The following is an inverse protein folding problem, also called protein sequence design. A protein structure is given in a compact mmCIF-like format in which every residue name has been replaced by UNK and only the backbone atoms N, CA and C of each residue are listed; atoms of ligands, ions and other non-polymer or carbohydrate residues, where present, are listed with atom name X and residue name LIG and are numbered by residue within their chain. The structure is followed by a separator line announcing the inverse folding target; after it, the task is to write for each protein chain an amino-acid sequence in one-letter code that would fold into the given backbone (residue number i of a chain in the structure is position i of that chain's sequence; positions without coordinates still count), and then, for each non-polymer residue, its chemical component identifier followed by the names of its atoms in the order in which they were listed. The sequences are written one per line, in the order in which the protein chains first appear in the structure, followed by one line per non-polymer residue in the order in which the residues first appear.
data_IF_468364839123
#
_entry.id   IF_468364839123
#
_cell.length_a   1.000
_cell.length_b   1.000
_cell.length_c   1.000
_cell.angle_alpha   90.00
_cell.angle_beta   90.00
_cell.angle_gamma   90.00
#
_symmetry.space_group_name_H-M   'P 1'
#
loop_
_entity.id
_entity.type
_entity.pdbx_description
1 polymer ?
#
# COMPACT_ATOMS: atom_id res chain seq x y z
N UNK A 1 -27.41 36.11 -6.23
CA UNK A 1 -27.83 34.80 -6.20
C UNK A 1 -26.10 33.90 -5.88
N UNK A 2 -26.60 33.35 -4.59
CA UNK A 2 -25.69 32.63 -4.09
C UNK A 2 -25.03 31.58 -4.76
N UNK A 3 -24.28 31.10 -5.57
CA UNK A 3 -23.57 29.59 -5.52
C UNK A 3 -23.40 28.96 -4.17
N UNK A 4 -24.19 28.02 -3.63
CA UNK A 4 -23.77 26.99 -2.65
C UNK A 4 -22.86 26.38 -3.09
N UNK A 5 -21.27 26.34 -2.53
CA UNK A 5 -20.53 25.44 -2.71
C UNK A 5 -20.76 24.27 -2.02
N UNK A 6 -20.78 23.32 -3.00
CA UNK A 6 -20.62 22.09 -2.29
C UNK A 6 -19.47 21.71 -1.21
N UNK A 7 -19.26 22.18 -0.11
CA UNK A 7 -18.08 21.46 0.74
C UNK A 7 -18.29 20.12 0.50
N UNK A 8 -18.11 19.33 -0.25
CA UNK A 8 -17.52 17.80 0.23
C UNK A 8 -16.89 18.05 2.04
N UNK A 9 -17.16 18.30 3.11
CA UNK A 9 -16.88 18.15 4.06
C UNK A 9 -17.41 17.02 4.43
N UNK A 10 -16.64 15.66 4.05
CA UNK A 10 -16.14 14.20 4.58
C UNK A 10 -15.59 14.86 5.37
N UNK A 11 -15.31 15.06 6.77
CA UNK A 11 -14.45 15.04 7.94
C UNK A 11 -14.01 13.75 7.94
N UNK A 12 -12.57 13.59 7.71
CA UNK A 12 -12.10 12.38 7.96
C UNK A 12 -12.05 11.80 9.03
N UNK A 13 -12.42 10.46 8.69
CA UNK A 13 -12.98 9.37 10.32
C UNK A 13 -11.97 9.08 10.58
N UNK A 14 -11.29 8.63 11.76
CA UNK A 14 -10.08 7.85 12.03
C UNK A 14 -9.94 6.42 11.50
N UNK A 15 -8.99 6.14 11.09
CA UNK A 15 -8.88 4.58 10.17
C UNK A 15 -9.37 4.78 8.64
N UNK A 16 -9.89 6.03 8.47
CA UNK A 16 -10.10 5.76 6.70
C UNK A 16 -8.74 5.88 5.85
N UNK A 17 -7.55 6.60 6.57
CA UNK A 17 -6.52 6.64 5.46
C UNK A 17 -5.36 6.29 6.01
N UNK A 18 -4.77 5.12 5.41
CA UNK A 18 -3.98 4.63 6.38
C UNK A 18 -2.87 4.64 5.71
N UNK A 19 -1.25 5.29 6.07
CA UNK A 19 -0.01 5.10 5.47
C UNK A 19 0.46 3.92 5.60
N UNK A 20 1.41 3.73 4.18
CA UNK A 20 2.29 2.28 3.54
C UNK A 20 3.25 3.07 4.69
N UNK A 21 4.35 2.59 5.41
CA UNK A 21 5.04 2.37 5.65
C UNK A 21 6.31 1.06 5.36
N UNK A 22 7.53 0.72 4.92
CA UNK A 22 8.14 -0.11 4.98
C UNK A 22 8.48 -0.47 6.20
N UNK A 23 9.32 -1.77 6.29
CA UNK A 23 10.03 -1.87 7.41
C UNK A 23 11.34 -1.37 7.90
N UNK A 24 11.83 -0.56 7.42
CA UNK A 24 12.83 0.86 7.10
C UNK A 24 12.73 2.23 7.73
N UNK A 25 11.00 1.97 7.80
CA UNK A 25 9.97 3.34 8.51
C UNK A 25 10.07 4.48 7.06
N UNK A 26 10.21 4.17 5.58
CA UNK A 26 10.27 5.06 4.63
C UNK A 26 8.33 4.77 4.14
N UNK A 27 8.04 5.88 3.56
CA UNK A 27 7.00 5.96 3.27
C UNK A 27 6.96 5.53 1.74
N UNK A 28 5.83 4.23 1.93
CA UNK A 28 5.70 3.86 0.49
C UNK A 28 3.95 4.51 0.13
N UNK A 29 2.96 4.69 0.36
CA UNK A 29 1.79 5.01 -0.05
C UNK A 29 1.05 5.64 0.87
N UNK A 30 -0.51 5.85 0.75
CA UNK A 30 -1.78 6.19 1.89
C UNK A 30 -2.57 4.95 0.98
N UNK A 31 -3.05 4.13 1.48
CA UNK A 31 -4.83 3.48 1.69
C UNK A 31 -5.73 4.46 2.02
N UNK A 32 -6.61 5.37 1.23
CA UNK A 32 -7.77 5.24 1.62
C UNK A 32 -9.23 4.72 1.25
N UNK A 33 -9.92 4.16 2.76
CA UNK A 33 -11.19 3.40 3.01
C UNK A 33 -12.27 4.44 2.70
N UNK A 34 -12.94 4.36 1.88
CA UNK A 34 -14.85 5.12 1.48
C UNK A 34 -15.44 3.61 1.47
N UNK A 35 -16.70 3.83 2.44
CA UNK A 35 -17.39 3.38 2.41
C UNK A 35 -18.18 3.32 1.26
N UNK A 36 -18.44 1.75 1.37
CA UNK A 36 -18.57 0.68 0.15
C UNK A 36 -18.24 0.92 -1.19
N UNK A 37 -16.86 1.51 -1.36
CA UNK A 37 -15.92 1.44 -2.51
C UNK A 37 -14.71 0.42 -1.64
N UNK A 38 -13.88 -0.15 -2.98
CA UNK A 38 -12.47 -0.61 -2.68
C UNK A 38 -11.57 0.70 -2.26
N UNK A 39 -10.38 -0.34 -1.83
CA UNK A 39 -9.61 0.59 -1.15
C UNK A 39 -8.65 1.34 -2.44
N UNK A 40 -8.81 2.69 -2.34
CA UNK A 40 -7.66 3.36 -2.99
C UNK A 40 -6.62 3.33 -2.38
N UNK A 41 -5.36 3.02 -3.48
CA UNK A 41 -3.94 2.88 -2.87
C UNK A 41 -3.55 4.57 -3.43
N UNK A 42 -2.92 5.58 -2.97
CA UNK A 42 -1.94 6.68 -3.76
C UNK A 42 -0.36 5.47 -3.26
N UNK A 43 0.61 5.72 -4.54
CA UNK A 43 1.76 5.67 -4.41
C UNK A 43 2.48 6.82 -4.37
N UNK A 44 3.40 6.88 -4.25
CA UNK A 44 4.29 7.96 -4.03
C UNK A 44 5.20 8.15 -6.12
N UNK A 45 4.93 9.27 -6.36
CA UNK A 45 5.41 9.08 -7.52
C UNK A 45 7.24 8.72 -7.91
N UNK A 46 7.66 8.47 -8.35
CA UNK A 46 8.51 7.95 -8.88
C UNK A 46 9.76 9.03 -9.80
N UNK A 47 10.85 9.31 -10.03
CA UNK A 47 11.87 9.74 -10.99
C UNK A 47 11.22 8.97 -12.22
N UNK A 48 11.10 9.78 -13.12
CA UNK A 48 11.03 9.13 -14.54
C UNK A 48 12.57 8.59 -15.01
N UNK A 49 11.75 7.42 -15.83
CA UNK A 49 13.09 6.78 -15.98
C UNK A 49 14.12 7.33 -16.94
N UNK A 50 15.78 7.30 -16.71
CA UNK A 50 16.30 7.34 -17.10
C UNK A 50 16.73 6.25 -18.41
N UNK A 51 17.00 7.02 -19.17
CA UNK A 51 17.22 6.43 -20.82
C UNK A 51 16.77 4.90 -20.64
N UNK A 52 15.94 4.05 -21.69
CA UNK A 52 15.49 2.85 -21.32
C UNK A 52 17.27 2.26 -22.15
N UNK A 53 18.51 1.84 -21.58
CA UNK A 53 19.59 1.20 -21.78
C UNK A 53 19.28 -0.04 -22.68
N UNK A 54 18.98 -0.15 -23.63
CA UNK A 54 18.48 -1.42 -25.04
C UNK A 54 19.96 -2.46 -24.20
N UNK A 55 20.48 -2.57 -23.38
CA UNK A 55 21.18 -3.07 -23.23
C UNK A 55 20.47 -5.14 -22.69
N UNK A 56 21.01 -5.52 -23.51
CA UNK A 56 20.28 -7.15 -23.38
C UNK A 56 20.74 -7.85 -21.77
N UNK A 57 20.29 -7.39 -20.96
CA UNK A 57 20.60 -7.71 -19.48
C UNK A 57 19.41 -7.70 -18.49
N UNK A 58 19.45 -8.91 -17.98
CA UNK A 58 17.93 -8.77 -17.13
C UNK A 58 17.92 -7.81 -15.85
N UNK A 59 17.35 -6.80 -16.60
CA UNK A 59 16.86 -5.77 -16.00
C UNK A 59 15.76 -5.75 -14.68
N UNK A 60 15.69 -4.56 -13.80
CA UNK A 60 14.44 -5.06 -12.90
C UNK A 60 13.10 -4.98 -13.76
N UNK A 61 12.05 -6.08 -13.62
CA UNK A 61 10.97 -6.24 -14.51
C UNK A 61 9.64 -5.48 -14.23
N UNK A 62 10.56 -4.01 -13.10
CA UNK A 62 9.40 -3.08 -13.53
C UNK A 62 9.86 -1.56 -13.70
N UNK A 63 9.52 -1.37 -15.20
CA UNK A 63 9.72 -0.20 -15.50
C UNK A 63 8.25 0.69 -15.01
N UNK A 64 9.10 1.95 -14.44
CA UNK A 64 8.35 3.12 -13.96
C UNK A 64 7.34 3.11 -15.44
N UNK A 65 5.64 3.10 -14.65
CA UNK A 65 4.44 3.31 -15.70
C UNK A 65 4.02 4.65 -15.94
N UNK A 66 3.72 5.83 -16.94
CA UNK A 66 3.50 7.02 -16.68
C UNK A 66 1.88 6.91 -16.00
N UNK A 67 1.38 7.62 -15.05
CA UNK A 67 -0.19 7.09 -14.73
C UNK A 67 -0.90 8.74 -14.83
N UNK A 68 -0.27 9.49 -15.19
CA UNK A 68 -0.98 11.16 -15.28
C UNK A 68 -0.15 12.17 -15.32
N UNK A 69 0.01 13.36 -15.28
CA UNK A 69 0.61 14.83 -15.38
C UNK A 69 0.10 15.58 -14.16
N UNK A 70 1.13 16.30 -13.69
CA UNK A 70 0.75 17.50 -12.56
C UNK A 70 1.11 18.78 -13.08
N UNK A 71 0.17 19.44 -13.09
CA UNK A 71 0.15 21.05 -13.95
C UNK A 71 0.17 21.54 -12.90
N UNK A 72 1.04 22.24 -12.10
CA UNK A 72 0.68 23.22 -11.21
C UNK A 72 -0.38 22.55 -10.32
N UNK A 73 0.13 21.52 -9.42
CA UNK A 73 -1.04 20.92 -8.81
C UNK A 73 -2.10 20.61 -9.29
N UNK A 74 -2.25 20.58 -10.41
CA UNK A 74 -4.07 19.95 -11.05
C UNK A 74 -3.41 18.57 -11.52
N UNK A 75 -3.65 17.63 -11.26
CA UNK A 75 -3.51 16.60 -11.50
C UNK A 75 -4.46 15.89 -12.94
N UNK A 76 -3.95 15.54 -14.09
CA UNK A 76 -4.45 14.82 -15.14
C UNK A 76 -4.52 13.35 -14.70
N UNK A 77 -5.69 12.60 -14.77
CA UNK A 77 -5.50 11.25 -15.42
C UNK A 77 -4.71 10.44 -16.50
N UNK A 78 -3.85 10.05 -16.69
CA UNK A 78 -3.31 9.44 -18.22
C UNK A 78 -4.06 8.69 -19.08
N UNK A 79 -5.53 8.01 -18.44
CA UNK A 79 -6.94 7.61 -19.13
C UNK A 79 -7.56 8.83 -19.55
N UNK A 80 -8.09 9.64 -18.71
CA UNK A 80 -8.85 10.90 -19.31
C UNK A 80 -8.36 11.77 -20.08
N UNK A 81 -6.60 11.79 -20.23
CA UNK A 81 -6.10 12.46 -21.33
C UNK A 81 -5.90 12.22 -22.46
N UNK A 82 -5.81 10.70 -22.38
CA UNK A 82 -5.63 10.11 -24.04
C UNK A 82 -7.10 9.81 -24.54
N UNK A 83 -8.29 9.36 -23.58
CA UNK A 83 -9.83 9.68 -23.92
C UNK A 83 -10.22 11.13 -24.41
N UNK A 84 -9.54 11.97 -24.12
CA UNK A 84 -9.76 13.04 -24.03
C UNK A 84 -9.00 14.03 -25.73
N UNK A 85 -8.05 13.57 -26.04
CA UNK A 85 -7.11 13.52 -27.01
C UNK A 85 -7.52 12.82 -28.12
N UNK A 86 -8.50 11.83 -28.29
CA UNK A 86 -8.77 10.82 -28.88
C UNK A 86 -10.23 10.96 -29.56
N UNK A 87 -11.06 11.60 -28.48
CA UNK A 87 -12.28 12.37 -29.04
C UNK A 87 -12.32 13.65 -29.41
N UNK A 88 -11.13 14.23 -29.14
CA UNK A 88 -10.97 15.70 -29.43
C UNK A 88 -10.19 15.87 -31.03
N UNK A 89 -9.21 14.98 -31.18
CA UNK A 89 -8.74 14.77 -33.19
C UNK A 89 -10.28 14.09 -33.95
N UNK A 90 -11.15 12.78 -33.00
CA UNK A 90 -12.20 12.80 -34.26
C UNK A 90 -13.24 13.65 -34.77
N UNK A 91 -13.28 14.36 -33.75
CA UNK A 91 -14.53 15.57 -33.83
C UNK A 91 -13.50 16.46 -34.74
N UNK A 92 -12.29 17.03 -34.25
CA UNK A 92 -11.19 18.13 -35.49
C UNK A 92 -11.59 17.46 -36.32
N UNK A 93 -11.47 16.13 -36.89
CA UNK A 93 -11.36 15.82 -38.58
C UNK A 93 -12.47 15.57 -39.12
N UNK A 94 -13.49 15.06 -38.05
CA UNK A 94 -15.10 15.28 -38.38
C UNK A 94 -15.61 17.07 -38.90
N UNK A 95 -15.07 18.39 -38.42
CA UNK A 95 -15.14 19.48 -38.51
C UNK A 95 -14.78 19.65 -39.72
N UNK A 96 -13.04 19.75 -40.36
CA UNK A 96 -12.70 19.39 -41.41
C UNK A 96 -13.20 18.76 -42.69
N UNK A 97 -13.91 17.85 -42.40
CA UNK A 97 -14.56 17.13 -43.47
C UNK A 97 -15.90 17.74 -43.96
N UNK A 98 -15.97 18.63 -42.85
CA UNK A 98 -17.74 19.45 -43.11
C UNK A 98 -17.16 20.53 -43.51
N UNK A 99 -16.27 21.29 -43.91
CA UNK A 99 -15.30 22.42 -44.48
C UNK A 99 -14.87 23.37 -43.43
N UNK A 100 -15.13 23.15 -42.62
CA UNK A 100 -15.08 23.91 -41.49
C UNK A 100 -13.19 24.67 -41.73
N UNK A 101 -12.91 24.80 -41.53
CA UNK A 101 -11.38 25.86 -41.68
C UNK A 101 -10.75 25.97 -39.82
N UNK A 102 -11.00 24.97 -39.48
CA UNK A 102 -9.88 24.61 -38.33
C UNK A 102 -8.77 23.72 -38.40
N UNK A 103 -7.67 24.70 -37.45
CA UNK A 103 -6.19 23.90 -37.35
C UNK A 103 -5.91 24.11 -35.89
N UNK A 104 -5.11 22.97 -35.87
CA UNK A 104 -4.26 22.64 -34.44
C UNK A 104 -3.60 23.68 -34.43
N UNK A 105 -3.38 24.54 -33.23
CA UNK A 105 -2.34 26.06 -33.24
C UNK A 105 -1.07 24.99 -32.86
N UNK A 106 0.06 25.97 -32.60
CA UNK A 106 1.43 25.45 -32.64
C UNK A 106 2.21 26.36 -32.08
N UNK A 107 2.61 26.91 -31.13
CA UNK A 107 3.83 27.88 -30.22
C UNK A 107 4.69 26.89 -29.88
N UNK A 108 5.86 27.66 -30.64
CA UNK A 108 7.81 27.94 -30.70
C UNK A 108 8.17 27.28 -29.15
N UNK A 109 7.35 28.15 -28.44
CA UNK A 109 8.07 27.87 -27.18
C UNK A 109 7.66 26.46 -26.38
N UNK A 110 6.50 26.10 -26.92
CA UNK A 110 6.22 24.78 -26.47
C UNK A 110 7.02 23.50 -27.13
N UNK A 111 7.57 24.08 -28.62
CA UNK A 111 7.59 23.13 -29.14
C UNK A 111 9.43 22.60 -28.51
N UNK A 112 10.13 24.08 -28.10
CA UNK A 112 11.19 24.18 -27.82
C UNK A 112 10.98 23.33 -26.44
N UNK A 113 10.16 23.28 -25.45
CA UNK A 113 10.01 22.30 -24.23
C UNK A 113 10.04 20.62 -24.52
N UNK A 114 9.53 20.63 -25.47
CA UNK A 114 9.50 19.12 -25.98
C UNK A 114 10.73 18.92 -27.23
N UNK A 115 11.66 19.31 -27.48
CA UNK A 115 12.53 19.78 -28.70
C UNK A 115 11.75 18.72 -29.78
N UNK A 116 10.75 19.19 -30.07
CA UNK A 116 9.84 18.61 -30.94
C UNK A 116 9.02 19.38 -31.93
N UNK A 117 8.36 19.42 -32.96
CA UNK A 117 7.42 20.24 -33.31
C UNK A 117 6.33 19.70 -33.26
N UNK A 118 5.39 20.60 -32.16
CA UNK A 118 4.07 20.11 -31.24
C UNK A 118 2.93 20.60 -32.05
N UNK A 119 1.91 20.47 -31.68
CA UNK A 119 0.23 20.83 -31.63
C UNK A 119 -0.44 21.07 -30.42
N UNK A 120 -1.25 21.53 -30.30
CA UNK A 120 -1.76 21.80 -29.19
C UNK A 120 -3.35 21.82 -28.98
N UNK A 121 -3.98 21.00 -28.08
CA UNK A 121 -5.31 20.44 -27.69
C UNK A 121 -5.99 20.92 -26.49
N UNK A 122 -7.05 21.51 -26.28
CA UNK A 122 -7.78 21.80 -25.07
C UNK A 122 -7.58 20.47 -24.34
N UNK A 123 -7.10 20.77 -22.65
CA UNK A 123 -7.12 19.56 -21.66
C UNK A 123 -8.60 18.91 -21.53
N UNK A 124 -9.50 18.92 -21.99
CA UNK A 124 -10.54 18.68 -22.01
C UNK A 124 -11.88 18.42 -23.51
N UNK A 125 -12.33 17.50 -23.71
CA UNK A 125 -12.80 16.85 -24.68
C UNK A 125 -13.41 18.45 -25.72
N UNK A 126 -12.99 18.36 -27.00
CA UNK A 126 -13.95 19.72 -27.36
C UNK A 126 -15.35 19.32 -27.99
N UNK A 127 -16.20 20.19 -27.67
CA UNK A 127 -17.76 20.37 -28.09
C UNK A 127 -17.67 20.95 -29.27
N UNK A 128 -17.40 21.71 -29.33
CA UNK A 128 -17.83 22.78 -30.22
C UNK A 128 -16.25 23.71 -31.51
N UNK A 129 -16.22 23.38 -32.52
CA UNK A 129 -15.02 24.29 -33.56
C UNK A 129 -14.43 25.49 -32.70
N UNK A 130 -15.19 26.01 -31.93
CA UNK A 130 -14.47 27.41 -31.21
C UNK A 130 -13.41 27.34 -30.07
N UNK A 131 -13.45 26.21 -29.48
CA UNK A 131 -12.48 25.02 -28.79
C UNK A 131 -11.36 25.27 -29.44
N UNK A 132 -10.97 24.66 -30.12
CA UNK A 132 -9.95 24.30 -31.20
C UNK A 132 -9.35 25.95 -31.29
N UNK A 133 -9.75 26.83 -32.01
CA UNK A 133 -9.68 27.97 -32.49
C UNK A 133 -9.08 28.97 -31.21
N UNK A 134 -10.22 28.75 -30.15
CA UNK A 134 -9.61 29.72 -28.97
C UNK A 134 -8.62 28.62 -27.93
N UNK A 135 -8.29 27.59 -28.54
CA UNK A 135 -7.34 26.84 -27.60
C UNK A 135 -6.15 27.70 -26.55
N UNK A 136 -5.59 28.67 -27.08
CA UNK A 136 -4.66 29.26 -26.03
C UNK A 136 -5.40 30.26 -25.40
N UNK A 137 -6.68 30.05 -25.11
CA UNK A 137 -7.28 30.92 -23.64
C UNK A 137 -7.20 29.30 -22.88
N UNK A 138 -7.06 28.71 -22.51
CA UNK A 138 -7.16 27.16 -21.78
C UNK A 138 -5.74 26.96 -21.13
N UNK A 139 -5.83 27.26 -19.99
CA UNK A 139 -4.65 27.30 -18.74
C UNK A 139 -4.01 25.86 -19.08
N UNK A 140 -4.58 24.81 -19.31
CA UNK A 140 -4.06 23.52 -19.41
C UNK A 140 -3.95 22.79 -20.76
N UNK A 141 -2.88 22.86 -21.14
CA UNK A 141 -2.94 21.79 -22.61
C UNK A 141 -2.78 20.76 -22.90
N UNK A 142 -2.80 19.45 -23.31
CA UNK A 142 -2.16 18.09 -23.72
C UNK A 142 -1.62 18.67 -25.40
N UNK A 143 -0.35 18.39 -25.87
CA UNK A 143 0.97 18.44 -26.56
C UNK A 143 1.00 16.88 -27.28
N UNK A 144 0.68 17.26 -28.61
CA UNK A 144 0.90 16.30 -28.99
C UNK A 144 1.57 16.36 -30.81
N UNK A 145 2.36 15.32 -31.18
CA UNK A 145 3.23 15.47 -32.73
C UNK A 145 2.31 15.32 -34.14
N UNK A 146 2.93 15.33 -34.61
CA UNK A 146 2.31 15.17 -36.43
C UNK A 146 1.85 13.61 -36.20
N UNK A 147 1.45 13.00 -35.69
CA UNK A 147 0.99 11.47 -35.07
C UNK A 147 -0.36 11.69 -34.92
N UNK A 148 -0.26 12.37 -34.07
CA UNK A 148 -1.59 12.90 -33.22
C UNK A 148 -0.88 12.18 -31.44
N UNK A 149 0.50 11.45 -31.30
CA UNK A 149 0.59 11.12 -30.40
C UNK A 149 0.75 11.95 -29.05
N UNK A 150 0.32 11.57 -28.07
CA UNK A 150 0.83 12.70 -26.98
C UNK A 150 1.86 12.97 -26.44
N UNK A 151 2.70 13.74 -26.22
CA UNK A 151 4.29 14.49 -25.82
C UNK A 151 4.12 14.52 -24.38
N UNK A 152 2.74 15.14 -24.17
CA UNK A 152 2.77 15.55 -22.21
C UNK A 152 1.79 16.60 -22.46
N UNK A 153 1.80 17.33 -21.35
CA UNK A 153 0.96 18.50 -21.35
C UNK A 153 1.68 19.73 -20.63
N UNK A 154 1.03 20.76 -20.75
CA UNK A 154 1.60 22.06 -20.59
C UNK A 154 0.53 23.12 -19.63
N UNK A 155 1.30 23.94 -18.68
CA UNK A 155 0.45 24.63 -18.09
C UNK A 155 0.20 26.02 -18.46
N UNK A 156 -0.54 27.09 -18.64
CA UNK A 156 0.09 28.66 -18.70
C UNK A 156 0.21 29.45 -17.72
N UNK A 157 1.22 29.95 -17.38
CA UNK A 157 1.51 30.80 -16.22
C UNK A 157 1.34 32.24 -16.55
N UNK A 158 0.81 32.99 -15.84
CA UNK A 158 0.80 34.38 -16.68
C UNK A 158 0.80 34.11 -18.34
N UNK A 159 2.01 34.82 -18.68
CA UNK A 159 2.75 34.99 -20.23
C UNK A 159 3.63 33.67 -20.65
N UNK A 160 3.71 32.78 -19.53
CA UNK A 160 4.87 31.56 -19.83
C UNK A 160 3.89 30.33 -20.25
N UNK A 161 4.57 29.55 -20.49
CA UNK A 161 4.54 27.87 -20.68
C UNK A 161 5.45 27.16 -20.17
N UNK A 162 4.75 26.38 -19.36
CA UNK A 162 5.58 25.21 -18.57
C UNK A 162 5.40 24.25 -18.88
N UNK A 163 5.94 22.90 -18.97
CA UNK A 163 5.90 21.78 -18.58
C UNK A 163 5.13 20.90 -17.76
N UNK A 164 4.19 20.50 -17.67
CA UNK A 164 3.92 19.49 -16.33
C UNK A 164 4.63 18.16 -16.49
N UNK A 165 4.46 17.78 -14.86
CA UNK A 165 5.49 16.82 -14.71
C UNK A 165 4.68 15.44 -14.63
N UNK A 166 5.65 14.36 -15.56
CA UNK A 166 4.77 13.27 -15.32
C UNK A 166 4.63 12.64 -13.86
N UNK A 167 3.66 12.04 -13.74
CA UNK A 167 3.17 10.95 -12.70
C UNK A 167 3.95 9.76 -13.43
N UNK A 168 4.58 9.20 -12.77
CA UNK A 168 5.26 8.35 -12.39
C UNK A 168 4.91 7.30 -11.41
N UNK A 169 4.78 5.93 -11.61
CA UNK A 169 4.72 4.61 -10.50
C UNK A 169 5.22 3.59 -10.82
N UNK A 170 6.33 2.81 -9.99
CA UNK A 170 6.75 1.50 -10.03
C UNK A 170 5.33 0.54 -9.59
N UNK A 171 4.65 0.10 -10.15
CA UNK A 171 3.95 -0.80 -10.08
C UNK A 171 4.37 -1.92 -8.95
N UNK A 172 3.99 -1.69 -8.20
CA UNK A 172 4.78 -2.54 -6.75
C UNK A 172 4.78 -4.08 -7.42
N UNK A 173 5.34 -5.06 -7.30
CA UNK A 173 5.26 -6.38 -7.40
C UNK A 173 4.74 -6.71 -6.53
N UNK A 174 3.16 -7.58 -7.16
CA UNK A 174 2.72 -8.57 -6.07
C UNK A 174 3.65 -9.59 -5.93
N UNK A 175 4.26 -9.33 -4.61
CA UNK A 175 5.04 -10.60 -3.72
C UNK A 175 3.87 -11.55 -3.32
N UNK A 176 3.67 -12.56 -4.66
CA UNK A 176 2.82 -13.81 -4.60
C UNK A 176 4.25 -14.33 -3.63
N UNK A 177 3.33 -14.38 -2.11
CA UNK A 177 4.46 -14.93 -1.19
C UNK A 177 5.49 -16.43 -1.73
N UNK A 178 5.71 -16.84 -2.31
CA UNK A 178 6.20 -18.40 -2.67
C UNK A 178 6.81 -18.74 -1.94
N UNK A 179 7.24 -18.33 -0.83
CA UNK A 179 7.55 -18.60 1.15
C UNK A 179 6.63 -18.92 1.64
N UNK A 180 6.51 -20.10 2.11
CA UNK A 180 5.61 -20.66 3.05
C UNK A 180 6.28 -19.56 4.11
N UNK A 181 4.83 -19.67 5.30
CA UNK A 181 5.17 -18.79 6.16
C UNK A 181 5.08 -17.38 6.20
N UNK A 182 5.05 -16.65 4.73
CA UNK A 182 5.52 -14.97 4.70
C UNK A 182 3.55 -14.48 3.67
N UNK A 183 3.23 -13.39 4.26
CA UNK A 183 1.99 -13.31 3.63
C UNK A 183 2.47 -12.15 2.26
N UNK A 184 1.62 -11.95 1.61
CA UNK A 184 1.34 -10.96 0.09
C UNK A 184 2.30 -9.53 0.16
N UNK A 185 2.85 -9.21 1.99
CA UNK A 185 3.79 -8.40 1.48
C UNK A 185 5.10 -8.57 2.33
N UNK A 186 5.55 -9.59 2.14
CA UNK A 186 6.79 -10.30 2.58
C UNK A 186 6.82 -10.25 4.21
N UNK A 187 5.99 -10.54 5.17
CA UNK A 187 5.75 -10.60 6.33
C UNK A 187 5.75 -11.47 6.68
N UNK A 188 6.86 -12.04 7.81
CA UNK A 188 6.07 -13.33 8.44
C UNK A 188 5.47 -13.41 9.11
N UNK A 189 4.43 -14.80 8.78
CA UNK A 189 3.33 -15.68 9.80
C UNK A 189 3.69 -16.20 10.49
N UNK A 190 3.47 -16.16 11.81
CA UNK A 190 3.89 -16.56 12.74
C UNK A 190 3.11 -18.17 13.08
N UNK A 191 3.86 -19.58 13.12
CA UNK A 191 3.03 -20.70 12.82
C UNK A 191 2.09 -20.76 14.31
N UNK A 192 0.56 -21.38 14.04
CA UNK A 192 -0.14 -21.24 14.89
C UNK A 192 -1.23 -20.14 16.01
N UNK A 193 -0.61 -18.84 14.52
CA UNK A 193 -1.43 -17.42 15.36
C UNK A 193 -2.81 -17.83 15.42
N UNK A 194 -3.63 -17.11 15.57
CA UNK A 194 -5.19 -17.23 15.43
C UNK A 194 -6.00 -16.08 15.80
N UNK A 195 -7.18 -16.16 16.13
CA UNK A 195 -7.92 -15.09 16.24
C UNK A 195 -8.09 -14.93 17.97
N UNK A 196 -7.93 -14.43 18.53
CA UNK A 196 -8.28 -14.02 19.96
C UNK A 196 -9.23 -13.02 20.62
N UNK A 197 -10.37 -13.57 21.22
CA UNK A 197 -11.40 -12.67 22.45
C UNK A 197 -10.90 -12.40 23.61
N UNK A 198 -10.06 -11.01 23.74
CA UNK A 198 -9.62 -10.49 25.15
C UNK A 198 -11.26 -10.16 25.57
N UNK A 199 -11.82 -10.56 26.79
CA UNK A 199 -12.91 -9.74 27.19
C UNK A 199 -14.03 -9.23 26.23
N UNK A 200 -14.26 -8.09 26.37
CA UNK A 200 -14.98 -7.45 24.93
C UNK A 200 -14.03 -7.30 23.27
N UNK A 201 -13.02 -7.48 23.49
CA UNK A 201 -12.64 -6.80 22.04
C UNK A 201 -12.42 -8.30 21.40
N UNK A 202 -12.04 -7.96 20.49
CA UNK A 202 -11.78 -9.37 19.47
C UNK A 202 -10.82 -8.84 18.47
N UNK A 203 -9.62 -9.90 18.57
CA UNK A 203 -8.37 -9.33 17.74
C UNK A 203 -8.26 -10.24 16.66
N UNK A 204 -8.03 -10.25 15.48
CA UNK A 204 -7.96 -11.05 13.89
C UNK A 204 -6.60 -11.54 13.92
N UNK A 205 -6.36 -12.66 13.67
CA UNK A 205 -4.99 -13.77 13.16
C UNK A 205 -4.37 -12.42 12.74
N UNK A 206 -4.82 -12.01 11.71
CA UNK A 206 -3.72 -10.52 11.15
C UNK A 206 -3.18 -9.46 12.20
N UNK A 207 -3.83 -9.37 12.72
CA UNK A 207 -3.61 -8.09 13.95
C UNK A 207 -2.72 -8.61 15.09
N UNK A 208 -2.98 -9.86 15.47
CA UNK A 208 -2.06 -10.76 15.96
C UNK A 208 -0.95 -10.62 15.57
N UNK A 209 -0.53 -11.47 14.39
CA UNK A 209 0.68 -11.46 13.62
C UNK A 209 1.24 -10.16 13.54
N UNK A 210 0.93 -9.14 13.27
CA UNK A 210 1.51 -7.72 12.93
C UNK A 210 2.27 -7.15 14.30
N UNK A 211 1.23 -7.34 15.18
CA UNK A 211 1.89 -6.92 16.62
C UNK A 211 2.93 -8.05 16.90
N UNK A 212 3.23 -9.55 16.91
CA UNK A 212 4.40 -10.22 17.26
C UNK A 212 4.86 -9.58 16.57
N UNK A 213 4.99 -9.41 15.03
CA UNK A 213 6.24 -8.69 13.89
C UNK A 213 6.53 -7.78 14.71
N UNK A 214 6.10 -6.51 15.08
CA UNK A 214 6.39 -5.55 15.52
C UNK A 214 7.24 -5.62 16.69
N UNK A 215 6.70 -6.36 17.81
CA UNK A 215 7.28 -7.06 18.93
C UNK A 215 8.71 -7.73 18.63
N UNK A 216 8.60 -8.97 17.79
CA UNK A 216 10.28 -9.32 17.87
C UNK A 216 10.92 -8.00 17.02
N UNK A 217 11.04 -7.01 15.89
CA UNK A 217 11.92 -6.22 15.40
C UNK A 217 12.03 -5.49 16.94
N UNK A 218 11.60 -5.18 17.61
CA UNK A 218 11.80 -4.62 18.89
C UNK A 218 13.07 -5.34 19.90
N UNK A 219 12.41 -6.52 20.09
CA UNK A 219 12.92 -7.69 20.64
C UNK A 219 14.83 -7.91 20.21
N UNK A 220 14.33 -7.90 18.83
CA UNK A 220 15.92 -7.84 18.04
C UNK A 220 17.16 -7.13 18.12
N UNK A 221 16.25 -5.58 18.00
CA UNK A 221 16.74 -4.36 18.12
C UNK A 221 17.62 -4.25 19.88
N UNK A 222 16.71 -4.79 20.68
CA UNK A 222 17.16 -4.85 21.89
C UNK A 222 18.18 -5.53 22.65
N UNK A 223 18.41 -7.00 21.96
CA UNK A 223 19.40 -7.97 22.31
C UNK A 223 20.46 -7.24 23.16
N UNK A 224 21.37 -6.14 22.59
CA UNK A 224 21.93 -5.65 23.48
C UNK A 224 21.90 -4.94 25.00
N UNK A 225 20.91 -4.95 24.97
CA UNK A 225 21.02 -5.03 26.73
C UNK A 225 19.47 -4.87 27.22
N UNK A 226 18.98 -5.59 28.83
CA UNK A 226 17.83 -6.17 29.35
C UNK A 226 17.48 -4.83 29.92
N UNK A 227 18.86 -4.08 30.53
CA UNK A 227 18.75 -3.03 30.77
C UNK A 227 17.94 -1.70 29.90
N UNK A 228 18.25 -1.55 28.23
CA UNK A 228 17.64 -0.99 27.44
C UNK A 228 15.94 -1.73 27.32
N UNK A 229 15.63 -2.94 27.49
CA UNK A 229 14.21 -3.39 27.32
C UNK A 229 13.42 -3.04 28.47
N UNK A 230 13.89 -2.16 29.59
CA UNK A 230 13.61 -1.75 30.82
C UNK A 230 12.78 -0.29 30.42
N UNK A 231 13.95 0.26 29.83
CA UNK A 231 13.67 1.91 29.32
C UNK A 231 12.96 2.20 28.01
N UNK A 232 12.21 0.69 27.35
CA UNK A 232 11.35 0.75 26.20
C UNK A 232 9.33 0.61 26.82
N UNK A 233 9.69 0.66 27.87
CA UNK A 233 8.29 0.74 28.35
C UNK A 233 7.80 -1.00 28.43
N UNK A 234 8.25 -2.15 27.90
CA UNK A 234 8.17 -3.12 27.94
C UNK A 234 7.79 -4.06 29.34
N UNK A 235 6.79 -4.57 29.23
CA UNK A 235 6.80 -5.15 30.72
C UNK A 235 7.12 -6.64 30.92
N UNK A 236 7.42 -6.69 31.88
CA UNK A 236 8.19 -8.34 31.86
C UNK A 236 6.95 -9.29 32.54
N UNK A 237 6.71 -10.57 31.89
CA UNK A 237 6.23 -11.53 32.10
C UNK A 237 7.01 -12.50 32.05
N UNK A 238 6.10 -13.53 33.83
CA UNK A 238 6.57 -14.67 34.01
C UNK A 238 5.82 -15.96 33.57
N UNK A 239 6.04 -16.87 32.98
CA UNK A 239 5.80 -18.20 32.05
C UNK A 239 5.50 -18.91 32.82
N UNK A 240 4.77 -19.72 33.49
CA UNK A 240 4.97 -21.11 33.67
C UNK A 240 4.32 -22.25 32.75
N UNK A 241 5.62 -23.03 32.27
CA UNK A 241 5.67 -24.30 31.19
C UNK A 241 5.92 -25.75 31.87
N UNK A 242 5.86 -26.42 31.22
CA UNK A 242 6.23 -27.89 31.62
C UNK A 242 7.44 -27.68 32.06
N UNK A 243 8.59 -27.00 31.06
CA UNK A 243 10.09 -27.17 31.46
C UNK A 243 10.40 -26.11 32.87
N UNK A 244 9.60 -25.67 33.16
CA UNK A 244 10.06 -24.58 34.56
C UNK A 244 9.29 -22.72 34.06
N UNK A 245 9.90 -22.05 35.13
CA UNK A 245 9.57 -20.88 34.45
C UNK A 245 10.31 -19.69 33.24
N UNK A 246 9.75 -19.67 32.72
CA UNK A 246 10.46 -18.40 31.04
C UNK A 246 10.00 -16.91 31.60
N UNK A 247 11.10 -16.13 31.47
CA UNK A 247 11.00 -15.04 31.42
C UNK A 247 10.14 -14.34 29.93
N UNK A 248 9.30 -13.87 29.84
CA UNK A 248 8.93 -13.42 28.68
C UNK A 248 8.27 -11.85 28.61
N UNK A 249 7.92 -10.89 27.21
CA UNK A 249 7.45 -9.52 27.74
C UNK A 249 6.14 -9.41 27.13
N UNK A 250 5.47 -8.49 27.86
CA UNK A 250 4.11 -8.16 27.26
C UNK A 250 4.63 -7.02 26.40
N UNK A 251 3.43 -7.71 25.03
CA UNK A 251 3.33 -6.20 24.49
C UNK A 251 1.66 -6.04 23.85
N UNK A 252 1.51 -4.54 24.22
CA UNK A 252 0.07 -4.41 24.49
C UNK A 252 -0.70 -4.49 22.79
N UNK A 253 -1.34 -4.88 22.91
CA UNK A 253 -2.41 -5.06 21.97
C UNK A 253 -3.00 -3.84 21.37
N UNK A 254 -2.98 -3.40 20.32
CA UNK A 254 -3.65 -2.21 19.85
C UNK A 254 -5.32 -2.61 19.18
N UNK A 255 -6.08 -1.53 19.85
CA UNK A 255 -7.43 -2.04 18.90
C UNK A 255 -7.59 -1.04 17.58
N UNK A 256 -8.02 -1.62 16.62
CA UNK A 256 -8.00 -0.98 15.57
C UNK A 256 -8.64 0.24 15.31
N UNK A 257 -8.10 1.12 14.39
CA UNK A 257 -8.63 2.51 14.33
C UNK A 257 -10.57 2.03 13.94
N UNK A 258 -11.41 1.80 14.72
CA UNK A 258 -12.49 1.77 13.88
C UNK A 258 -13.47 2.90 14.51
N UNK A 259 -14.60 2.94 14.17
CA UNK A 259 -15.42 4.32 14.43
C UNK A 259 -16.38 3.78 15.58
N UNK A 260 -15.83 2.13 15.72
CA UNK A 260 -17.25 1.63 17.10
C UNK A 260 -16.00 1.82 17.92
N UNK A 261 -14.66 1.66 18.55
CA UNK A 261 -13.81 2.02 19.32
C UNK A 261 -13.39 3.45 19.65
N UNK A 262 -14.28 3.66 21.42
CA UNK A 262 -14.17 5.01 21.59
C UNK A 262 -12.23 5.08 22.24
N UNK A 263 -12.70 6.66 22.15
CA UNK A 263 -10.75 7.06 22.73
C UNK A 263 -10.94 6.06 24.37
N UNK A 264 -11.72 6.61 24.83
CA UNK A 264 -11.91 5.64 26.26
C UNK A 264 -11.49 4.37 26.40
N UNK A 265 -12.45 3.40 25.18
CA UNK A 265 -11.90 2.22 24.68
C UNK A 265 -10.17 1.73 25.02
N UNK A 266 -9.93 2.69 23.97
CA UNK A 266 -8.84 2.33 23.12
C UNK A 266 -7.57 2.74 24.89
N UNK A 267 -7.63 3.70 25.58
CA UNK A 267 -6.54 3.93 26.78
C UNK A 267 -6.85 3.11 27.55
N UNK A 268 -8.40 2.15 27.67
CA UNK A 268 -8.04 1.14 28.96
C UNK A 268 -8.40 -0.11 28.44
N UNK A 269 -7.64 -0.37 27.01
CA UNK A 269 -7.01 -1.55 26.06
C UNK A 269 -5.80 -2.30 27.55
N UNK A 270 -6.08 -3.59 28.74
CA UNK A 270 -5.06 -4.00 29.08
C UNK A 270 -4.96 -5.26 28.19
N UNK A 271 -5.22 -5.33 26.94
CA UNK A 271 -5.09 -6.89 26.20
C UNK A 271 -3.59 -6.69 25.89
N UNK A 272 -2.77 -7.89 26.28
CA UNK A 272 -1.32 -8.01 25.70
C UNK A 272 -1.37 -9.29 24.75
N UNK A 273 -0.54 -9.32 23.98
CA UNK A 273 0.81 -10.71 23.40
C UNK A 273 1.76 -11.18 24.87
N UNK A 274 1.80 -11.95 24.60
CA UNK A 274 3.09 -12.13 25.44
C UNK A 274 4.09 -13.11 24.54
N UNK A 275 5.30 -12.79 24.70
CA UNK A 275 5.76 -13.63 23.59
C UNK A 275 7.65 -13.44 23.91
N UNK A 276 8.83 -14.32 24.22
CA UNK A 276 9.95 -14.60 24.29
C UNK A 276 11.10 -13.75 23.66
N UNK A 277 12.54 -13.88 23.97
CA UNK A 277 13.27 -13.18 23.30
C UNK A 277 13.56 -13.47 22.01
N UNK A 278 13.43 -14.71 21.70
CA UNK A 278 14.09 -15.86 20.25
C UNK A 278 11.61 -15.73 19.33
N UNK A 279 10.78 -15.13 19.85
CA UNK A 279 9.71 -14.90 19.29
C UNK A 279 8.98 -15.64 19.49
N UNK A 280 9.34 -16.79 20.13
CA UNK A 280 8.06 -17.55 20.97
C UNK A 280 6.64 -16.96 21.25
N UNK A 281 5.75 -17.59 20.58
CA UNK A 281 4.79 -16.94 21.28
C UNK A 281 3.47 -17.79 22.12
N UNK A 282 3.50 -17.01 22.97
CA UNK A 282 3.14 -18.07 24.39
C UNK A 282 1.11 -17.41 24.36
N UNK A 283 0.58 -16.63 23.69
CA UNK A 283 -0.59 -16.23 23.90
C UNK A 283 -0.77 -14.94 23.90
N UNK A 284 -2.38 -14.52 23.76
CA UNK A 284 -3.15 -13.51 24.01
C UNK A 284 -3.57 -13.49 25.38
N UNK A 285 -3.60 -12.38 26.27
CA UNK A 285 -3.99 -12.57 27.67
C UNK A 285 -4.53 -11.17 27.65
N UNK A 286 -5.52 -10.88 29.01
CA UNK A 286 -5.91 -9.41 29.49
C UNK A 286 -5.50 -8.99 30.83
N UNK A 287 -4.79 -8.11 30.92
CA UNK A 287 -3.88 -7.47 32.17
C UNK A 287 -4.85 -6.96 33.05
N UNK A 288 -5.49 -7.56 33.85
CA UNK A 288 -6.37 -7.90 35.07
C UNK A 288 -6.04 -7.61 36.75
N UNK A 289 -5.39 -6.45 37.26
CA UNK A 289 -5.25 -6.34 38.36
C UNK A 289 -3.86 -7.07 39.00
N UNK A 290 -2.96 -6.69 38.14
CA UNK A 290 -1.33 -7.63 37.43
C UNK A 290 -1.46 -9.21 37.44
N UNK A 291 -2.92 -9.85 36.83
CA UNK A 291 -2.77 -10.87 36.86
C UNK A 291 -3.04 -10.97 35.36
N UNK A 292 -2.62 -11.98 34.64
CA UNK A 292 -2.73 -12.54 33.37
C UNK A 292 -3.85 -13.39 32.87
N UNK A 293 -5.19 -12.93 32.64
CA UNK A 293 -6.17 -13.75 32.50
C UNK A 293 -5.86 -14.13 31.04
N UNK A 294 -5.75 -15.70 30.23
CA UNK A 294 -5.58 -15.96 29.13
C UNK A 294 -7.01 -15.21 28.30
N UNK A 295 -6.81 -15.11 27.15
CA UNK A 295 -8.00 -14.39 26.21
C UNK A 295 -8.18 -16.05 25.52
N UNK A 296 -9.65 -15.91 25.26
CA UNK A 296 -10.64 -17.16 24.45
C UNK A 296 -9.76 -16.93 22.62
N UNK A 297 -9.04 -18.43 22.40
CA UNK A 297 -9.12 -18.81 21.37
C UNK A 297 -9.76 -18.71 19.99
N UNK A 298 -9.76 -17.97 19.37
CA UNK A 298 -11.26 -18.07 18.38
C UNK A 298 -10.37 -18.97 17.60
N UNK A 299 -11.16 -20.01 17.11
CA UNK A 299 -11.16 -20.99 15.88
C UNK A 299 -10.96 -20.53 15.04
N UNK A 300 -10.20 -21.57 13.70
CA UNK A 300 -9.85 -20.72 12.38
C UNK A 300 -11.21 -20.68 11.63
N UNK A 301 -12.13 -19.25 11.42
CA UNK A 301 -13.55 -19.17 10.58
C UNK A 301 -12.70 -19.91 8.95
N UNK A 302 -13.26 -20.41 8.61
CA UNK A 302 -13.18 -21.34 7.23
C UNK A 302 -12.71 -20.55 6.23
N UNK A 303 -11.23 -20.51 6.45
CA UNK A 303 -10.95 -19.64 4.88
C UNK A 303 -11.95 -20.48 4.04
N UNK A 304 -12.20 -19.68 2.47
CA UNK A 304 -12.83 -20.94 1.48
C UNK A 304 -11.71 -21.34 0.91
N UNK A 305 -12.15 -23.15 0.71
CA UNK A 305 -11.45 -23.97 0.31
C UNK A 305 -10.60 -23.29 -1.15
N UNK A 306 -10.17 -23.10 -1.37
CA UNK A 306 -9.36 -23.19 -2.68
C UNK A 306 -9.19 -24.42 -3.41
N UNK A 307 -10.72 -24.65 -4.11
CA UNK A 307 -10.14 -25.81 -4.38
C UNK A 307 -9.50 -26.05 -5.47
N UNK A 308 -8.79 -26.63 -6.23
CA UNK A 308 -7.96 -26.82 -6.99
C UNK A 308 -6.07 -26.77 -6.59
N UNK A 309 -5.69 -27.61 -5.47
CA UNK A 309 -3.86 -27.71 -5.67
C UNK A 309 -4.04 -29.22 -5.14
N UNK A 310 -4.07 -30.22 -5.81
CA UNK A 310 -3.65 -31.50 -4.85
C UNK A 310 -1.97 -31.20 -4.74
N UNK A 311 -1.47 -30.86 -3.94
CA UNK A 311 -0.70 -31.03 -2.82
C UNK A 311 -0.28 -32.53 -2.39
N UNK A 312 0.40 -32.98 -3.19
CA UNK A 312 0.87 -34.47 -2.91
C UNK A 312 1.61 -34.08 -1.25
N UNK A 313 0.36 -34.86 -0.53
CA UNK A 313 1.45 -35.62 1.02
C UNK A 313 2.52 -36.07 1.04
N UNK A 314 3.64 -35.25 1.78
CA UNK A 314 5.16 -35.86 1.82
C UNK A 314 5.08 -37.30 3.12
N UNK A 315 5.19 -38.29 2.20
CA UNK A 315 5.16 -39.48 3.13
C UNK A 315 5.97 -39.66 4.14
N UNK A 316 5.54 -39.94 5.73
CA UNK A 316 6.34 -39.10 7.00
C UNK A 316 6.47 -41.09 7.28
N UNK A 317 6.55 -42.06 6.38
CA UNK A 317 6.65 -43.40 6.86
C UNK A 317 7.96 -43.89 7.07
N UNK A 318 8.94 -42.88 7.44
CA UNK A 318 10.51 -43.21 7.78
C UNK A 318 10.73 -42.62 9.15
N UNK A 319 9.65 -42.26 10.23
CA UNK A 319 9.76 -41.54 11.64
C UNK A 319 9.83 -42.60 12.50
N UNK A 320 9.64 -43.67 12.17
CA UNK A 320 9.44 -44.89 13.22
C UNK A 320 10.70 -46.07 13.14
N UNK A 321 11.71 -45.36 13.10
CA UNK A 321 13.25 -46.30 13.46
C UNK A 321 14.11 -46.03 13.98
N UNK A 322 14.11 -45.87 15.34
CA UNK A 322 15.05 -45.32 16.06
C UNK A 322 14.96 -45.65 17.74
N UNK A 323 14.66 -46.79 18.18
CA UNK A 323 14.30 -47.56 19.39
C UNK A 323 14.79 -48.78 19.55
N UNK A 324 15.72 -48.34 20.91
CA UNK A 324 16.53 -49.96 21.37
C UNK A 324 17.95 -49.65 20.61
N UNK A 325 18.72 -49.49 21.89
CA UNK A 325 19.68 -50.27 22.50
C UNK A 325 20.63 -49.90 23.26
N UNK A 326 19.74 -50.07 24.71
CA UNK A 326 20.44 -50.46 25.80
C UNK A 326 21.36 -51.94 26.01
N UNK A 327 22.05 -51.83 26.28
CA UNK A 327 23.08 -52.89 26.55
C UNK A 327 23.70 -52.12 27.89
N UNK A 328 23.51 -52.72 29.08
CA UNK A 328 24.62 -52.62 30.53
C UNK A 328 26.00 -53.02 30.12
N UNK A 329 26.50 -52.06 30.56
CA UNK A 329 27.86 -53.01 31.25
C UNK A 329 28.64 -51.89 32.37
N UNK A 330 28.22 -52.27 33.79
CA UNK A 330 29.14 -52.68 34.54
C UNK A 330 30.49 -51.97 34.24
N UNK A 331 30.60 -51.01 35.45
CA UNK A 331 31.79 -51.59 36.42
C UNK A 331 31.80 -49.98 37.31
#
# INVERSE_FOLDING_TARGET
MRRKERRQGGLSRPGNLRIIVDSSCSFLGVIMKYHNSPDQRCFQPVEPPRQIDDSSTSGPRNLPILRGYNCKNQIFDLIDVERDREISILKLRGWQSQGHQIGLKKLEVVDRLFETPSFLLPSMPVAYPSHIRDTLEYIYLTVIDSQDKTLGMVAKTEDKWEKCDGLWEIEPVRRQSLVPGQNSIGETVFHGVSGYQCGKHKFTPESINSHMQLACKILEKSQLSIAKLRRSRLEVARIGTSVGRLTAWKIPLQLGESDNVSRYDSMNNKCVVVLDQRCNFYGAYQNDFNRLVACDRLSPHNLPEIGGLEVSTPDFSWIDEFREDRTLDSK
#
